data_IF_630792298515
#
_entry.id   IF_630792298515
#
_cell.length_a   1.000
_cell.length_b   1.000
_cell.length_c   1.000
_cell.angle_alpha   90.00
_cell.angle_beta   90.00
_cell.angle_gamma   90.00
#
_symmetry.space_group_name_H-M   'P 1'
#
loop_
_entity.id
_entity.type
_entity.pdbx_description
1 polymer ?
#
# COMPACT_ATOMS: atom_id res chain seq x y z
N UNK A 1 -9.88 -12.95 22.06
CA UNK A 1 -10.41 -12.42 20.96
C UNK A 1 -9.15 -12.24 19.79
N UNK A 2 -9.19 -12.60 18.16
CA UNK A 2 -8.19 -12.49 17.70
C UNK A 2 -8.78 -10.60 16.89
N UNK A 3 -7.59 -10.15 16.69
CA UNK A 3 -8.39 -9.09 15.09
C UNK A 3 -8.39 -9.20 14.43
N UNK A 4 -9.03 -8.24 13.65
CA UNK A 4 -10.33 -8.13 12.84
C UNK A 4 -8.74 -8.28 11.38
N UNK A 5 -9.24 -8.77 10.36
CA UNK A 5 -7.94 -8.99 9.57
C UNK A 5 -8.88 -7.34 8.05
N UNK A 6 -8.02 -7.06 7.83
CA UNK A 6 -8.69 -6.49 6.68
C UNK A 6 -7.70 -6.02 5.57
N UNK A 7 -9.00 -5.77 4.16
CA UNK A 7 -7.60 -5.60 3.11
C UNK A 7 -7.12 -4.51 3.01
N UNK A 8 -5.81 -3.93 2.55
CA UNK A 8 -5.31 -3.02 2.36
C UNK A 8 -4.26 -3.08 0.96
N UNK A 9 -4.35 -1.97 0.14
CA UNK A 9 -3.52 -2.21 -1.31
C UNK A 9 -2.51 -0.17 -0.93
N UNK A 10 -1.88 -1.06 -1.92
CA UNK A 10 -0.39 -0.23 -1.78
C UNK A 10 -0.24 0.20 -3.59
N UNK A 11 0.12 1.57 -3.49
CA UNK A 11 0.31 1.94 -5.12
C UNK A 11 1.75 1.50 -5.26
N UNK A 12 2.21 1.40 -6.61
CA UNK A 12 3.28 1.33 -6.62
C UNK A 12 3.44 1.05 -8.24
N UNK A 13 5.35 1.23 -9.09
CA UNK A 13 5.19 0.82 -10.44
C UNK A 13 5.07 -0.65 -10.80
N UNK A 14 4.36 -1.36 -12.13
CA UNK A 14 4.18 -2.52 -12.65
C UNK A 14 5.42 -2.96 -12.33
N UNK A 15 6.62 -2.67 -12.58
CA UNK A 15 8.21 -3.45 -12.77
C UNK A 15 8.20 -3.65 -11.04
N UNK A 16 8.03 -2.79 -9.97
CA UNK A 16 7.99 -2.96 -8.42
C UNK A 16 6.82 -4.05 -8.10
N UNK A 17 5.88 -3.46 -9.08
CA UNK A 17 4.55 -4.78 -8.19
C UNK A 17 5.22 -6.06 -8.22
N UNK A 18 5.44 -6.34 -9.94
CA UNK A 18 6.10 -7.93 -10.02
C UNK A 18 7.15 -8.29 -8.91
N UNK A 19 8.55 -7.11 -8.68
CA UNK A 19 9.32 -7.43 -8.12
C UNK A 19 8.84 -8.14 -6.60
N UNK A 20 7.63 -6.96 -5.60
CA UNK A 20 6.94 -7.78 -4.61
C UNK A 20 6.59 -8.53 -4.34
N UNK A 21 6.02 -9.16 -5.70
CA UNK A 21 4.84 -10.76 -5.74
C UNK A 21 6.08 -11.75 -5.47
N UNK A 22 7.48 -11.77 -6.58
CA UNK A 22 7.95 -12.59 -6.68
C UNK A 22 9.18 -12.69 -5.28
N UNK A 23 9.28 -11.31 -4.36
CA UNK A 23 10.13 -11.75 -3.55
C UNK A 23 9.12 -11.66 -2.10
N UNK A 24 8.27 -11.83 -2.72
CA UNK A 24 7.03 -11.91 -1.34
C UNK A 24 7.13 -10.47 -0.08
N UNK A 25 7.87 -9.75 -0.18
CA UNK A 25 8.02 -8.44 0.83
C UNK A 25 7.96 -7.12 -0.10
N UNK A 26 7.09 -6.38 0.84
CA UNK A 26 7.27 -5.09 0.75
C UNK A 26 8.26 -4.07 1.56
N UNK A 27 8.65 -3.38 0.63
CA UNK A 27 10.08 -2.70 1.46
C UNK A 27 10.02 -0.83 1.80
N UNK A 28 10.05 -0.86 2.80
CA UNK A 28 9.69 0.75 3.81
C UNK A 28 10.94 1.24 3.44
N UNK A 29 10.51 2.19 1.90
CA UNK A 29 11.42 2.94 1.46
C UNK A 29 11.21 4.70 1.76
N UNK A 30 9.96 4.52 2.31
CA UNK A 30 9.85 6.10 2.22
C UNK A 30 9.63 6.41 4.15
N UNK A 31 9.86 7.23 4.79
CA UNK A 31 9.85 7.20 6.24
C UNK A 31 10.14 6.20 7.03
N UNK A 32 10.94 4.82 6.38
CA UNK A 32 10.69 3.47 7.14
C UNK A 32 9.08 2.86 7.29
N UNK A 33 8.25 3.68 6.22
CA UNK A 33 6.42 2.91 6.22
C UNK A 33 6.64 2.40 4.63
N UNK A 34 5.53 1.61 5.00
CA UNK A 34 4.50 0.94 3.57
C UNK A 34 3.43 1.38 3.95
N UNK A 35 3.22 2.29 2.69
CA UNK A 35 1.34 3.32 2.92
C UNK A 35 0.48 2.93 2.22
N UNK A 36 -0.22 2.55 2.67
CA UNK A 36 -1.51 1.91 2.31
C UNK A 36 -2.65 2.74 2.33
N UNK A 37 -4.02 2.26 1.65
CA UNK A 37 -5.11 2.38 2.00
C UNK A 37 -5.92 1.15 1.66
N UNK A 38 -7.71 1.34 2.19
CA UNK A 38 -8.45 0.25 2.44
C UNK A 38 -8.51 -0.22 1.51
N UNK A 39 -8.73 -1.51 1.13
CA UNK A 39 -9.13 -1.99 -0.52
C UNK A 39 -10.67 -2.19 -0.27
N UNK A 40 -11.50 -2.14 0.34
CA UNK A 40 -12.62 -2.06 0.64
C UNK A 40 -13.80 -0.62 -0.28
N UNK A 41 -13.10 -0.16 -1.28
CA UNK A 41 -13.24 0.51 -2.11
C UNK A 41 -12.97 0.88 -3.62
N UNK A 42 -13.13 1.56 -4.79
CA UNK A 42 -12.68 1.15 -5.55
C UNK A 42 -11.33 1.66 -6.27
N UNK A 43 -10.52 1.29 -6.80
CA UNK A 43 -9.33 1.84 -6.91
C UNK A 43 -8.90 3.40 -6.39
N UNK A 44 -8.41 4.24 -6.67
CA UNK A 44 -7.59 5.38 -6.92
C UNK A 44 -6.83 5.28 -8.54
N UNK A 45 -7.56 6.33 -9.64
CA UNK A 45 -7.08 6.40 -10.63
C UNK A 45 -5.30 6.27 -10.55
N UNK A 46 -4.63 6.24 -11.68
CA UNK A 46 -3.34 6.29 -11.57
C UNK A 46 -2.58 7.86 -10.89
N UNK A 47 -3.44 9.12 -11.64
CA UNK A 47 -3.14 10.11 -11.15
C UNK A 47 -3.82 10.66 -9.75
N UNK A 48 -4.61 9.97 -9.40
CA UNK A 48 -5.02 10.35 -8.23
C UNK A 48 -4.41 9.80 -6.82
N UNK A 49 -3.94 8.36 -7.66
CA UNK A 49 -2.91 7.54 -6.50
C UNK A 49 -2.06 8.66 -6.21
N UNK A 50 -1.31 8.92 -6.89
CA UNK A 50 -0.33 9.78 -7.41
C UNK A 50 0.23 10.99 -6.32
N UNK A 51 -1.06 11.66 -7.43
CA UNK A 51 -1.52 13.18 -6.17
C UNK A 51 -2.10 12.62 -4.48
N UNK A 52 -2.34 11.95 -3.89
CA UNK A 52 -3.03 11.81 -2.89
C UNK A 52 -1.90 11.47 -2.04
N UNK A 53 -0.63 10.49 -2.65
CA UNK A 53 0.61 9.52 -2.28
C UNK A 53 1.54 10.21 -2.09
N UNK A 54 1.80 11.64 -2.87
CA UNK A 54 2.80 12.29 -3.42
C UNK A 54 3.92 11.64 -4.49
N UNK A 55 3.37 11.02 -5.10
CA UNK A 55 4.19 9.37 -5.51
C UNK A 55 4.49 10.03 -7.03
N UNK A 56 5.77 9.73 -7.64
CA UNK A 56 6.62 9.83 -8.95
C UNK A 56 5.90 9.50 -9.82
N UNK A 57 5.83 10.26 -11.33
CA UNK A 57 4.99 9.96 -12.25
C UNK A 57 5.58 8.21 -12.63
N UNK A 58 4.07 7.03 -12.77
CA UNK A 58 4.79 5.93 -12.87
C UNK A 58 4.05 5.14 -11.91
N UNK A 59 4.30 5.63 -10.98
CA UNK A 59 4.71 5.23 -9.10
C UNK A 59 2.89 4.91 -9.00
N UNK A 60 1.92 5.40 -9.66
CA UNK A 60 0.60 4.57 -9.50
C UNK A 60 0.17 3.94 -10.59
N UNK A 61 1.34 3.23 -11.40
CA UNK A 61 0.16 2.30 -12.45
C UNK A 61 -0.26 1.04 -12.08
N UNK A 62 0.28 0.86 -10.81
CA UNK A 62 -0.11 -1.15 -10.19
C UNK A 62 -0.14 -0.52 -8.82
N UNK A 63 -1.30 -1.46 -8.21
CA UNK A 63 -1.06 -1.86 -6.81
C UNK A 63 -0.87 -3.38 -6.48
N UNK A 64 -0.20 -3.40 -5.16
CA UNK A 64 -0.62 -5.02 -4.47
C UNK A 64 -1.40 -4.85 -3.74
N UNK A 65 -2.39 -5.45 -3.33
CA UNK A 65 -3.78 -5.60 -2.30
C UNK A 65 -3.33 -7.45 -1.52
N UNK A 66 -3.08 -6.89 -0.08
CA UNK A 66 -3.21 -8.11 0.60
C UNK A 66 -3.43 -7.96 1.94
N UNK A 67 -3.70 -8.85 3.03
CA UNK A 67 -4.37 -8.87 4.09
C UNK A 67 -3.05 -8.56 5.83
N UNK A 68 -3.74 -7.68 6.44
CA UNK A 68 -3.44 -7.39 7.54
C UNK A 68 -4.23 -7.59 9.01
N UNK A 69 -2.97 -7.23 9.90
CA UNK A 69 -4.43 -7.43 11.37
C UNK A 69 -4.89 -5.53 11.64
N UNK A 70 -5.95 -5.50 11.40
CA UNK A 70 -5.92 -4.35 11.78
C UNK A 70 -4.83 -3.20 12.93
N UNK A 71 -4.34 -4.02 14.14
CA UNK A 71 -3.68 -3.89 14.61
C UNK A 71 -2.61 -3.43 14.61
N UNK A 72 -2.05 -4.00 12.64
CA UNK A 72 -0.64 -4.03 12.40
C UNK A 72 -0.82 -2.29 11.98
N UNK A 73 -2.18 -1.68 11.61
CA UNK A 73 -2.07 -0.68 11.12
C UNK A 73 -2.03 0.57 12.01
N UNK A 74 -0.83 1.53 11.28
CA UNK A 74 -1.10 3.18 12.45
C UNK A 74 -1.31 3.98 11.41
N UNK A 75 -2.07 5.10 11.50
CA UNK A 75 -2.30 6.11 11.19
C UNK A 75 -0.94 7.48 11.69
N UNK A 76 -0.85 8.28 10.51
CA UNK A 76 -0.92 9.69 10.74
C UNK A 76 -1.39 10.63 9.68
N UNK A 77 -0.96 12.20 9.89
CA UNK A 77 -2.12 13.01 9.32
C UNK A 77 -0.60 13.63 8.25
N UNK A 78 -0.42 13.62 7.03
CA UNK A 78 0.00 14.21 5.97
C UNK A 78 0.41 16.05 6.32
N UNK A 79 0.98 16.54 6.77
CA UNK A 79 1.14 17.73 6.62
C UNK A 79 1.05 19.01 5.50
N UNK A 80 1.09 18.30 4.63
CA UNK A 80 1.25 19.28 2.77
C UNK A 80 -0.24 19.00 2.87
N UNK A 81 -1.00 17.48 3.13
CA UNK A 81 -2.20 17.73 2.45
C UNK A 81 -3.67 17.89 3.43
N UNK A 82 -2.92 17.75 4.64
CA UNK A 82 -4.47 17.51 5.50
C UNK A 82 -5.07 16.26 5.65
N UNK A 83 -4.52 14.84 5.07
CA UNK A 83 -5.18 13.91 4.66
C UNK A 83 -4.72 12.97 5.66
N UNK A 84 -5.48 12.02 6.03
CA UNK A 84 -4.73 11.08 7.27
C UNK A 84 -4.27 9.81 6.20
N UNK A 85 -3.11 9.76 6.77
CA UNK A 85 -2.43 8.05 5.80
C UNK A 85 -2.31 7.13 6.74
N UNK A 86 -2.37 5.91 6.30
CA UNK A 86 -2.19 4.60 6.99
C UNK A 86 -1.17 4.08 6.26
N UNK A 87 -0.36 3.54 7.25
CA UNK A 87 1.17 3.32 7.09
C UNK A 87 0.95 1.51 8.16
N UNK A 88 1.83 0.57 7.21
CA UNK A 88 2.84 -0.28 8.17
C UNK A 88 3.90 -0.19 8.63
N UNK A 89 4.59 0.06 9.61
CA UNK A 89 5.88 0.70 9.91
C UNK A 89 6.91 -0.56 9.51
N UNK A 90 8.36 -0.43 8.73
CA UNK A 90 9.05 -1.09 8.66
C UNK A 90 8.97 -2.22 7.14
N UNK A 91 9.39 -2.88 6.89
CA UNK A 91 9.07 -3.60 5.89
C UNK A 91 7.78 -4.84 6.14
N UNK A 92 7.61 -5.17 5.18
CA UNK A 92 6.37 -6.33 5.25
C UNK A 92 6.47 -7.24 4.45
N UNK A 93 6.50 -8.48 5.18
CA UNK A 93 6.46 -9.83 4.62
C UNK A 93 4.81 -10.48 4.29
N UNK A 94 5.04 -10.87 3.01
CA UNK A 94 3.67 -10.71 2.38
C UNK A 94 3.31 -12.28 2.90
N UNK A 95 4.09 -12.84 3.62
CA UNK A 95 3.63 -14.61 3.92
C UNK A 95 2.50 -14.88 4.61
N UNK A 96 1.34 -15.56 3.87
CA UNK A 96 0.28 -15.62 4.59
C UNK A 96 -0.97 -14.70 4.39
N UNK A 97 -0.51 -13.48 4.19
CA UNK A 97 -1.02 -12.09 3.40
C UNK A 97 -2.15 -12.42 2.13
N UNK A 98 -2.03 -13.17 1.53
CA UNK A 98 -2.73 -13.31 -0.18
C UNK A 98 -2.64 -12.34 -0.77
N UNK A 99 -1.45 -12.34 -1.00
CA UNK A 99 -0.76 -10.99 -2.10
C UNK A 99 -1.35 -11.09 -3.38
N UNK A 100 -2.00 -9.84 -4.24
CA UNK A 100 -2.50 -9.50 -5.19
C UNK A 100 -1.96 -8.62 -6.02
N UNK A 101 -1.71 -8.60 -7.35
CA UNK A 101 -0.70 -7.47 -7.87
C UNK A 101 -1.95 -7.31 -9.15
N UNK A 102 -2.10 -5.84 -9.09
CA UNK A 102 -3.10 -5.45 -10.48
C UNK A 102 -2.51 -4.18 -11.05
N UNK A 103 -2.62 -4.25 -12.42
CA UNK A 103 -2.18 -3.05 -12.93
C UNK A 103 -3.55 -1.89 -12.85
N UNK A 104 -3.00 -0.59 -12.49
CA UNK A 104 -3.81 0.38 -12.90
C UNK A 104 -3.80 1.79 -13.94
N UNK A 105 -3.44 0.97 -14.87
CA UNK A 105 -3.30 2.05 -15.95
C UNK A 105 -4.90 2.14 -17.41
#
# INVERSE_FOLDING_TARGET
MEPTTIRLRHYTRVSSKERILAEGQLLARDQNKVFVERADHKPLSTREAEARYLLKRGKGNAYVEFDARVDEVSEQTNRLTGEIELFLPGDVDLAGRNPQGFDNR
#
